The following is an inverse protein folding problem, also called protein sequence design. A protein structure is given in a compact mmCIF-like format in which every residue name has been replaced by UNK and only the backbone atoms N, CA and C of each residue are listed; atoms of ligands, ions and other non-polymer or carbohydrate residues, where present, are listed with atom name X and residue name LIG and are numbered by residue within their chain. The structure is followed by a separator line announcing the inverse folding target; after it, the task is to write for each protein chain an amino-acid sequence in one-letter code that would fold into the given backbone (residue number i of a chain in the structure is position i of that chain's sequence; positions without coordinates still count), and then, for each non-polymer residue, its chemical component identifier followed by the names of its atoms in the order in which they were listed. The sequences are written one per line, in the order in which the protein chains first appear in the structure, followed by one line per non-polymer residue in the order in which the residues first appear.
data_IF_829193980906
#
_entry.id   IF_829193980906
#
_cell.length_a   1.000
_cell.length_b   1.000
_cell.length_c   1.000
_cell.angle_alpha   90.00
_cell.angle_beta   90.00
_cell.angle_gamma   90.00
#
_symmetry.space_group_name_H-M   'P 1'
#
loop_
_entity.id
_entity.type
_entity.pdbx_description
1 polymer ?
#
# COMPACT_ATOMS: atom_id res chain seq x y z
N UNK A 1 44.90 -48.72 23.33
CA UNK A 1 45.07 -50.03 23.16
C UNK A 1 43.43 -50.47 23.98
N UNK A 2 42.81 -51.29 23.58
CA UNK A 2 41.44 -52.39 23.39
C UNK A 2 40.64 -52.12 24.81
N UNK A 3 39.64 -52.19 25.18
CA UNK A 3 38.10 -52.97 24.30
C UNK A 3 37.30 -53.10 24.70
N UNK A 4 36.02 -53.58 24.41
CA UNK A 4 34.93 -53.95 25.23
C UNK A 4 34.02 -53.35 26.09
N UNK A 5 32.98 -52.94 25.82
CA UNK A 5 31.74 -53.41 24.77
C UNK A 5 30.51 -54.22 25.41
N UNK A 6 29.62 -53.43 26.18
CA UNK A 6 27.68 -54.30 25.91
C UNK A 6 26.98 -53.66 24.83
N UNK A 7 26.97 -54.49 23.93
CA UNK A 7 25.18 -53.87 23.33
C UNK A 7 24.27 -54.38 24.15
N UNK A 8 23.01 -53.42 23.75
CA UNK A 8 22.12 -53.61 23.70
C UNK A 8 20.84 -53.21 23.14
N UNK A 9 20.29 -54.03 22.12
CA UNK A 9 19.43 -53.97 20.90
C UNK A 9 18.11 -54.12 21.57
N UNK A 10 16.84 -53.65 21.07
CA UNK A 10 15.36 -53.70 21.07
C UNK A 10 15.13 -53.34 19.41
N UNK A 11 14.31 -54.18 18.68
CA UNK A 11 13.85 -53.81 17.68
C UNK A 11 11.92 -54.79 17.74
N UNK A 12 11.68 -53.57 17.01
CA UNK A 12 10.03 -54.04 16.34
C UNK A 12 8.93 -54.35 17.88
N UNK A 13 7.45 -53.68 17.78
CA UNK A 13 6.42 -53.42 16.65
C UNK A 13 5.76 -52.84 17.01
N UNK A 14 4.77 -51.74 15.61
CA UNK A 14 3.82 -51.16 15.72
C UNK A 14 2.49 -52.21 16.01
N UNK A 15 1.14 -52.51 16.40
CA UNK A 15 0.10 -51.34 15.60
C UNK A 15 -1.24 -50.77 16.61
N UNK A 16 -2.27 -50.26 16.30
CA UNK A 16 -2.83 -50.00 15.16
C UNK A 16 -3.70 -48.74 15.00
N UNK A 17 -4.46 -48.40 13.83
CA UNK A 17 -5.12 -47.55 13.46
C UNK A 17 -6.73 -47.78 13.53
N UNK A 18 -7.71 -46.55 14.03
CA UNK A 18 -8.69 -45.88 13.10
C UNK A 18 -8.93 -44.65 13.16
N UNK A 19 -9.23 -43.90 11.98
CA UNK A 19 -10.12 -43.20 11.40
C UNK A 19 -11.25 -42.21 12.37
N UNK A 20 -10.84 -41.19 12.19
CA UNK A 20 -11.76 -40.41 11.62
C UNK A 20 -11.59 -38.97 10.60
N UNK A 21 -11.98 -38.43 9.65
CA UNK A 21 -11.95 -37.59 8.60
C UNK A 21 -13.11 -36.44 9.12
N UNK A 22 -13.20 -35.24 8.71
CA UNK A 22 -14.03 -34.68 8.44
C UNK A 22 -13.20 -32.53 7.29
N UNK A 23 -13.80 -31.80 7.20
CA UNK A 23 -12.96 -31.70 5.58
C UNK A 23 -12.35 -30.02 5.42
N UNK A 24 -11.90 -29.85 4.39
CA UNK A 24 -11.44 -29.11 3.84
C UNK A 24 -12.25 -28.13 3.45
N UNK A 25 -12.33 -26.80 3.62
CA UNK A 25 -12.85 -25.82 2.65
C UNK A 25 -12.00 -25.51 1.79
N UNK A 26 -11.71 -25.50 0.64
CA UNK A 26 -11.23 -24.55 -0.54
C UNK A 26 -12.21 -24.16 -1.19
N UNK A 27 -12.32 -22.67 -1.34
CA UNK A 27 -13.15 -22.18 -2.40
C UNK A 27 -12.06 -21.42 -3.16
N UNK A 28 -11.67 -22.01 -4.12
CA UNK A 28 -11.34 -20.90 -5.89
C UNK A 28 -13.01 -21.89 -6.62
N UNK A 29 -13.50 -21.06 -7.21
CA UNK A 29 -14.42 -20.92 -8.65
C UNK A 29 -14.77 -20.16 -9.20
N UNK A 30 -14.02 -19.53 -10.16
CA UNK A 30 -14.22 -18.84 -11.40
C UNK A 30 -15.84 -19.11 -11.75
N UNK A 31 -16.32 -18.15 -12.05
CA UNK A 31 -18.37 -18.42 -12.56
C UNK A 31 -18.40 -17.49 -13.90
N UNK A 32 -18.46 -18.48 -15.26
CA UNK A 32 -18.99 -18.18 -16.67
C UNK A 32 -20.21 -18.79 -16.46
N UNK A 33 -21.18 -18.12 -17.07
CA UNK A 33 -22.85 -18.66 -16.54
C UNK A 33 -23.16 -19.87 -17.59
N UNK A 34 -24.03 -20.74 -16.83
CA UNK A 34 -25.07 -21.96 -16.94
C UNK A 34 -25.73 -20.78 -17.74
N UNK A 35 -26.74 -21.07 -18.62
CA UNK A 35 -27.81 -20.89 -19.79
C UNK A 35 -28.59 -22.68 -19.32
N UNK A 36 -29.78 -22.40 -18.64
CA UNK A 36 -31.24 -23.66 -19.36
C UNK A 36 -31.87 -23.02 -18.76
N UNK A 37 -33.37 -23.28 -19.54
CA UNK A 37 -34.36 -23.72 -19.31
C UNK A 37 -35.41 -23.22 -18.48
N UNK A 38 -36.91 -22.60 -18.42
CA UNK A 38 -38.05 -22.58 -18.01
C UNK A 38 -39.14 -23.95 -18.25
N UNK A 39 -39.24 -24.33 -17.25
CA UNK A 39 -40.99 -24.53 -18.09
C UNK A 39 -42.09 -23.45 -16.90
N UNK A 40 -43.22 -23.10 -17.56
CA UNK A 40 -44.56 -22.76 -16.99
C UNK A 40 -45.44 -23.33 -15.70
N UNK A 41 -45.73 -23.35 -14.91
CA UNK A 41 -47.15 -23.83 -14.90
C UNK A 41 -47.74 -22.50 -13.24
N UNK A 42 -48.61 -21.82 -14.07
CA UNK A 42 -49.87 -21.37 -12.72
C UNK A 42 -49.69 -21.29 -11.44
N UNK A 43 -50.17 -20.03 -10.91
CA UNK A 43 -50.77 -20.47 -9.53
C UNK A 43 -50.77 -19.33 -8.96
N UNK A 44 -51.63 -18.34 -8.66
CA UNK A 44 -51.81 -17.04 -7.64
C UNK A 44 -51.40 -16.99 -6.34
N UNK A 45 -50.72 -16.07 -6.29
CA UNK A 45 -50.87 -15.39 -4.47
C UNK A 45 -50.15 -14.17 -4.62
N UNK A 46 -50.88 -13.40 -4.05
CA UNK A 46 -50.19 -12.32 -4.28
C UNK A 46 -49.48 -11.44 -2.76
N UNK A 47 -47.78 -11.62 -3.08
CA UNK A 47 -47.23 -11.08 -1.77
C UNK A 47 -46.15 -10.05 -2.40
N UNK A 48 -46.62 -8.85 -1.88
CA UNK A 48 -46.28 -7.68 -2.50
C UNK A 48 -44.36 -7.45 -1.89
N UNK A 49 -43.56 -7.88 -2.33
CA UNK A 49 -42.28 -7.64 -2.23
C UNK A 49 -41.81 -6.15 -1.88
N UNK A 50 -41.99 -5.29 -0.94
CA UNK A 50 -41.38 -4.05 -0.97
C UNK A 50 -39.57 -4.24 -1.63
N UNK A 51 -39.23 -3.81 -2.83
CA UNK A 51 -38.36 -3.61 -3.30
C UNK A 51 -37.79 -2.11 -2.43
N UNK A 52 -37.41 -2.34 -1.64
CA UNK A 52 -36.46 -1.61 -0.84
C UNK A 52 -35.45 -1.06 -1.68
N UNK A 53 -35.47 -0.21 -3.03
CA UNK A 53 -34.38 0.60 -3.08
C UNK A 53 -33.88 1.55 -2.18
N UNK A 54 -32.88 0.86 -1.61
CA UNK A 54 -32.05 1.90 -0.83
C UNK A 54 -30.99 3.11 -1.72
N UNK A 55 -32.04 4.21 -2.20
CA UNK A 55 -31.32 5.37 -2.83
C UNK A 55 -30.43 5.79 -1.85
N UNK A 56 -28.94 5.73 -1.80
CA UNK A 56 -28.20 6.14 -1.26
C UNK A 56 -28.12 7.91 -1.56
N UNK A 57 -28.83 8.64 -0.49
CA UNK A 57 -29.11 10.55 -0.89
C UNK A 57 -27.49 10.67 -0.72
N UNK A 58 -27.06 10.80 -1.28
CA UNK A 58 -25.58 12.25 -1.01
C UNK A 58 -26.26 13.15 -0.84
N UNK A 59 -25.83 13.41 0.53
CA UNK A 59 -26.00 15.14 0.81
C UNK A 59 -26.45 15.95 -0.71
N UNK A 60 -27.33 16.52 -0.65
CA UNK A 60 -27.33 18.10 -1.82
C UNK A 60 -26.18 18.40 -1.76
N UNK A 61 -25.53 19.01 -0.53
CA UNK A 61 -23.91 19.04 -1.10
C UNK A 61 -22.84 18.87 -1.34
N UNK A 62 -22.57 17.29 -1.05
CA UNK A 62 -21.93 16.48 -1.95
C UNK A 62 -21.96 16.30 -3.20
N UNK A 63 -23.16 16.44 -3.81
CA UNK A 63 -23.64 16.24 -5.04
C UNK A 63 -23.64 17.61 -5.87
N UNK A 64 -23.40 18.70 -5.10
CA UNK A 64 -23.81 20.15 -5.37
C UNK A 64 -22.43 20.75 -5.44
N UNK A 65 -21.61 19.91 -4.65
CA UNK A 65 -20.02 19.96 -4.49
C UNK A 65 -19.45 19.28 -5.97
N UNK A 66 -19.78 18.81 -5.97
CA UNK A 66 -19.18 17.33 -7.55
C UNK A 66 -19.62 17.92 -8.84
N UNK A 67 -21.14 18.38 -8.73
CA UNK A 67 -21.53 19.22 -10.05
C UNK A 67 -20.90 20.66 -10.30
N UNK A 68 -20.23 21.53 -9.23
CA UNK A 68 -19.53 22.56 -9.24
C UNK A 68 -18.04 22.30 -9.72
N UNK A 69 -17.53 20.80 -8.94
CA UNK A 69 -16.36 20.78 -9.37
C UNK A 69 -15.69 20.25 -11.05
N UNK A 70 -17.04 19.25 -11.36
CA UNK A 70 -17.30 19.21 -12.84
C UNK A 70 -17.27 20.34 -14.19
N UNK A 71 -18.30 21.41 -13.56
CA UNK A 71 -18.26 22.74 -14.18
C UNK A 71 -16.54 23.37 -13.87
N UNK A 72 -16.23 23.49 -12.93
CA UNK A 72 -14.03 24.32 -12.53
C UNK A 72 -13.80 23.37 -13.72
N UNK A 73 -13.70 22.03 -13.69
CA UNK A 73 -12.75 21.60 -14.53
C UNK A 73 -13.05 21.53 -16.18
N UNK A 74 -14.14 22.16 -16.53
CA UNK A 74 -14.35 22.54 -17.85
C UNK A 74 -14.53 23.94 -18.20
N UNK A 75 -14.30 25.22 -17.20
CA UNK A 75 -14.59 26.44 -17.52
C UNK A 75 -12.74 26.54 -17.13
N UNK A 76 -11.65 25.62 -17.44
CA UNK A 76 -10.31 26.49 -17.57
C UNK A 76 -10.06 25.50 -18.73
N UNK A 77 -9.78 26.60 -19.86
CA UNK A 77 -8.95 26.12 -20.63
C UNK A 77 -8.82 24.49 -21.49
N UNK A 78 -9.41 24.37 -22.31
CA UNK A 78 -10.02 23.15 -23.07
C UNK A 78 -8.62 21.96 -23.06
N UNK A 79 -8.50 21.42 -21.55
CA UNK A 79 -7.06 20.82 -21.22
C UNK A 79 -7.66 19.30 -22.10
N UNK A 80 -6.00 19.68 -23.17
CA UNK A 80 -6.36 17.85 -24.15
C UNK A 80 -6.40 17.46 -23.38
N UNK A 81 -7.21 16.12 -23.68
CA UNK A 81 -7.21 15.16 -22.17
C UNK A 81 -5.95 13.98 -22.55
N UNK A 82 -5.16 14.11 -21.09
CA UNK A 82 -4.17 13.35 -22.06
C UNK A 82 -4.77 11.54 -21.88
N UNK A 83 -3.83 11.52 -23.02
CA UNK A 83 -3.97 9.53 -23.43
C UNK A 83 -3.79 8.60 -21.96
N UNK A 84 -4.86 7.61 -21.88
CA UNK A 84 -4.28 6.83 -20.39
C UNK A 84 -3.06 6.23 -20.36
N UNK A 85 -2.91 5.99 -19.29
CA UNK A 85 -1.87 5.07 -19.02
C UNK A 85 -2.19 3.91 -19.44
N UNK A 86 -0.39 3.78 -20.38
CA UNK A 86 -0.82 2.02 -20.69
C UNK A 86 0.67 1.38 -20.08
N UNK A 87 0.57 0.08 -20.18
CA UNK A 87 1.66 -0.49 -19.77
C UNK A 87 2.90 -0.71 -20.74
N UNK A 88 3.98 -0.30 -20.41
CA UNK A 88 5.17 -0.67 -21.23
C UNK A 88 6.08 -1.84 -21.19
N UNK A 89 7.01 -2.62 -21.68
CA UNK A 89 7.28 -3.92 -21.35
C UNK A 89 8.51 -3.95 -20.30
N UNK A 90 7.78 -5.06 -19.69
CA UNK A 90 8.61 -5.31 -17.86
C UNK A 90 9.83 -6.38 -18.49
N UNK A 91 10.92 -5.31 -17.80
CA UNK A 91 12.23 -6.15 -18.27
C UNK A 91 12.47 -7.43 -17.11
N UNK A 92 13.50 -8.30 -17.06
CA UNK A 92 13.70 -9.25 -16.15
C UNK A 92 14.14 -9.05 -14.57
N UNK A 93 13.65 -9.67 -13.80
CA UNK A 93 13.98 -9.42 -12.50
C UNK A 93 15.67 -9.14 -12.45
N UNK A 94 16.29 -8.20 -11.45
CA UNK A 94 17.14 -7.76 -11.27
C UNK A 94 17.90 -8.88 -10.22
N UNK A 95 19.29 -8.90 -10.27
CA UNK A 95 19.29 -10.18 -9.46
C UNK A 95 20.01 -9.91 -8.11
N UNK A 96 20.05 -10.36 -7.08
CA UNK A 96 20.23 -9.82 -5.53
C UNK A 96 21.72 -11.05 -5.35
N UNK A 97 22.64 -10.44 -5.16
CA UNK A 97 23.99 -11.18 -4.82
C UNK A 97 23.59 -11.93 -3.46
N UNK A 98 24.15 -13.38 -3.13
CA UNK A 98 24.19 -14.22 -1.87
C UNK A 98 24.47 -13.44 -0.95
N UNK A 99 25.11 -12.75 -0.83
CA UNK A 99 25.36 -12.32 0.94
C UNK A 99 24.35 -10.89 1.39
N UNK A 100 23.89 -10.53 0.35
CA UNK A 100 22.60 -9.72 1.16
C UNK A 100 21.55 -10.91 1.79
N UNK A 101 21.32 -10.36 3.22
CA UNK A 101 20.28 -10.88 3.74
C UNK A 101 19.14 -10.74 3.02
N UNK A 102 18.32 -11.64 3.16
CA UNK A 102 17.13 -11.78 2.34
C UNK A 102 15.76 -11.54 3.58
N UNK A 103 14.57 -11.09 3.40
CA UNK A 103 13.64 -11.23 4.33
C UNK A 103 12.92 -12.44 3.97
N UNK A 104 11.96 -13.04 4.75
CA UNK A 104 11.67 -14.52 4.69
C UNK A 104 10.61 -14.63 3.89
N UNK A 105 9.82 -13.72 2.99
CA UNK A 105 8.84 -14.38 2.05
C UNK A 105 9.77 -14.10 0.58
N UNK A 106 11.00 -14.54 0.59
CA UNK A 106 11.91 -14.41 -0.69
C UNK A 106 11.96 -15.98 -0.73
N UNK A 107 11.25 -16.36 -2.57
CA UNK A 107 11.59 -17.64 -2.63
C UNK A 107 9.91 -17.97 -2.97
N UNK A 108 8.67 -17.24 -2.24
CA UNK A 108 7.60 -17.42 -2.43
C UNK A 108 6.57 -16.50 -3.82
N UNK A 109 5.70 -17.22 -4.47
CA UNK A 109 5.00 -15.89 -4.63
C UNK A 109 3.60 -15.70 -4.10
N UNK A 110 3.68 -16.42 -2.67
CA UNK A 110 2.40 -16.23 -2.35
C UNK A 110 2.52 -14.56 -1.68
N UNK A 111 1.45 -13.80 -1.46
CA UNK A 111 1.26 -12.66 -1.05
C UNK A 111 1.74 -13.10 0.60
N UNK A 112 1.96 -12.42 1.23
CA UNK A 112 2.83 -12.94 3.03
C UNK A 112 0.84 -12.32 3.79
N UNK A 113 0.68 -13.02 4.82
CA UNK A 113 -0.33 -12.77 5.15
C UNK A 113 -0.34 -11.68 6.07
N UNK A 114 -1.05 -10.54 6.68
CA UNK A 114 -0.96 -9.52 7.59
C UNK A 114 0.04 -9.78 8.90
N UNK A 115 0.96 -9.36 9.44
CA UNK A 115 1.02 -9.63 10.98
C UNK A 115 0.42 -9.16 11.75
N UNK A 116 -0.02 -9.65 12.43
CA UNK A 116 -0.99 -9.57 13.60
C UNK A 116 -0.22 -8.98 15.12
N UNK A 117 1.28 -8.65 14.82
CA UNK A 117 2.69 -8.43 15.74
C UNK A 117 2.57 -6.91 15.64
N UNK A 118 1.92 -6.56 16.58
CA UNK A 118 2.62 -4.68 16.18
C UNK A 118 3.86 -4.65 16.67
N UNK A 119 4.22 -3.65 15.99
CA UNK A 119 6.12 -3.31 15.64
C UNK A 119 6.63 -2.67 16.93
N UNK A 120 6.59 -2.91 17.94
CA UNK A 120 7.13 -2.37 19.23
C UNK A 120 8.67 -2.50 19.25
N UNK A 121 9.42 -1.52 19.43
CA UNK A 121 10.86 -1.16 19.54
C UNK A 121 11.60 -1.22 20.43
N UNK A 122 12.92 -1.94 21.45
CA UNK A 122 13.85 -1.63 22.57
C UNK A 122 14.60 -0.70 21.73
N UNK A 123 15.85 -0.28 22.25
CA UNK A 123 16.67 0.85 21.90
C UNK A 123 17.39 0.15 20.82
N UNK A 124 17.50 -1.38 20.95
CA UNK A 124 18.56 -1.83 19.42
C UNK A 124 17.65 -1.75 18.38
N UNK A 125 16.80 -2.04 18.35
CA UNK A 125 15.27 -2.20 17.06
C UNK A 125 15.54 -0.96 16.69
N UNK A 126 15.03 -0.19 17.67
CA UNK A 126 14.99 1.52 16.98
C UNK A 126 15.97 1.90 16.43
N UNK A 127 17.95 1.52 16.33
CA UNK A 127 18.42 2.06 15.86
C UNK A 127 18.60 1.24 15.13
N UNK A 128 18.30 0.11 14.47
CA UNK A 128 18.34 -0.70 13.15
C UNK A 128 16.75 -0.01 12.25
N UNK A 129 15.80 0.44 13.05
CA UNK A 129 15.24 1.46 12.44
C UNK A 129 15.19 2.85 11.46
N UNK A 130 16.31 3.08 12.48
CA UNK A 130 16.72 4.64 12.29
C UNK A 130 17.59 4.35 11.34
N UNK A 131 18.37 3.10 11.10
CA UNK A 131 19.47 2.49 9.74
C UNK A 131 18.89 2.59 8.79
N UNK A 132 17.51 1.77 8.71
CA UNK A 132 17.18 1.01 7.25
C UNK A 132 16.18 2.26 6.65
N UNK A 133 15.52 2.53 7.77
CA UNK A 133 14.57 4.30 7.19
C UNK A 133 15.56 5.27 6.71
N UNK A 134 16.96 5.48 7.00
CA UNK A 134 18.18 6.76 6.66
C UNK A 134 18.59 6.05 4.80
N UNK A 135 18.55 5.00 5.22
CA UNK A 135 18.94 4.21 3.87
C UNK A 135 17.56 4.88 2.65
N UNK A 136 16.48 4.07 3.27
CA UNK A 136 15.28 4.36 2.29
C UNK A 136 15.17 5.79 1.88
N UNK A 137 15.35 6.55 2.84
CA UNK A 137 15.44 8.25 2.45
C UNK A 137 16.43 8.86 1.66
N UNK A 138 17.71 7.96 1.65
CA UNK A 138 18.36 8.61 0.95
C UNK A 138 18.40 8.30 -0.49
N UNK A 139 17.82 6.50 -0.84
CA UNK A 139 17.68 6.01 -2.06
C UNK A 139 16.20 7.03 -2.89
N UNK A 140 15.76 7.32 -2.16
CA UNK A 140 14.20 8.02 -2.60
C UNK A 140 14.38 9.27 -2.78
N UNK A 141 15.42 10.19 -2.41
CA UNK A 141 16.12 11.30 -2.76
C UNK A 141 16.84 11.05 -4.49
N UNK A 142 17.87 9.77 -4.05
CA UNK A 142 18.34 9.88 -4.95
C UNK A 142 17.50 9.29 -6.53
N UNK A 143 16.67 8.58 -6.22
CA UNK A 143 15.29 7.93 -7.36
C UNK A 143 14.91 9.43 -7.62
N UNK A 144 14.50 10.36 -6.88
CA UNK A 144 14.17 11.78 -7.40
C UNK A 144 14.93 12.58 -8.55
N UNK A 145 16.16 12.65 -8.13
CA UNK A 145 17.04 12.74 -9.23
C UNK A 145 17.35 12.68 -10.75
N UNK A 146 16.89 11.69 -10.78
CA UNK A 146 16.59 10.82 -12.23
C UNK A 146 15.40 11.51 -12.78
N UNK A 147 14.55 11.56 -11.95
CA UNK A 147 12.71 12.28 -12.35
C UNK A 147 12.83 13.46 -13.63
N UNK A 148 13.32 13.06 -14.95
CA UNK A 148 13.16 14.17 -15.98
C UNK A 148 12.60 13.60 -17.06
N UNK A 149 11.92 13.92 -18.47
CA UNK A 149 11.83 13.81 -19.39
C UNK A 149 12.66 12.43 -19.88
N UNK A 150 11.87 11.64 -20.77
CA UNK A 150 12.43 10.62 -21.54
C UNK A 150 13.04 9.43 -20.79
N UNK A 151 13.61 9.85 -19.72
CA UNK A 151 13.90 8.69 -18.48
C UNK A 151 12.80 7.64 -18.15
N UNK A 152 13.09 6.24 -18.45
CA UNK A 152 11.91 5.43 -18.50
C UNK A 152 11.85 4.56 -16.63
N UNK A 153 10.65 4.27 -16.45
CA UNK A 153 10.64 3.81 -15.09
C UNK A 153 11.46 2.73 -14.72
N UNK A 154 11.98 1.64 -15.59
CA UNK A 154 12.64 0.74 -15.49
C UNK A 154 14.28 1.51 -15.13
N UNK A 155 14.51 2.39 -15.80
CA UNK A 155 15.94 3.04 -15.20
C UNK A 155 15.95 3.33 -14.12
N UNK A 156 14.61 4.00 -13.93
CA UNK A 156 14.76 4.47 -12.25
C UNK A 156 15.00 3.21 -11.15
N UNK A 157 14.51 2.22 -11.83
CA UNK A 157 14.56 1.03 -10.73
C UNK A 157 15.41 0.17 -10.72
N UNK A 158 16.66 0.31 -12.16
CA UNK A 158 18.14 -0.28 -12.33
C UNK A 158 18.44 0.37 -11.53
N UNK A 159 18.56 1.94 -11.53
CA UNK A 159 19.52 2.99 -10.08
C UNK A 159 19.30 2.33 -8.94
N UNK A 160 17.65 2.61 -8.63
CA UNK A 160 17.51 2.20 -6.77
C UNK A 160 18.12 1.21 -6.73
N UNK A 161 17.90 -0.12 -7.66
CA UNK A 161 18.16 -1.29 -6.90
C UNK A 161 19.54 -1.69 -7.00
N UNK A 162 20.76 -0.84 -7.75
CA UNK A 162 21.79 -1.01 -7.78
C UNK A 162 22.36 -0.22 -6.20
N UNK A 163 21.86 0.88 -6.30
CA UNK A 163 21.71 1.97 -4.93
C UNK A 163 21.88 0.59 -3.48
N UNK A 164 21.05 0.30 -3.99
CA UNK A 164 20.51 -0.82 -2.29
C UNK A 164 21.08 -1.90 -2.33
N UNK A 165 21.62 -2.23 -3.29
CA UNK A 165 22.65 -3.84 -3.44
C UNK A 165 23.77 -3.01 -2.84
N UNK A 166 24.55 -2.01 -3.46
CA UNK A 166 25.44 -1.36 -3.00
C UNK A 166 26.19 -0.84 -1.22
N UNK A 167 24.33 -0.55 -0.94
CA UNK A 167 24.85 -0.17 0.54
C UNK A 167 24.37 -1.93 1.63
N UNK A 168 24.37 -2.59 1.11
CA UNK A 168 24.71 -4.41 1.81
C UNK A 168 22.91 -4.63 1.85
N UNK A 169 21.97 -3.66 1.43
CA UNK A 169 20.43 -3.88 1.78
C UNK A 169 19.59 -4.73 0.63
N UNK A 170 18.41 -5.16 1.03
CA UNK A 170 17.42 -6.12 0.01
C UNK A 170 16.54 -5.22 -0.32
N UNK A 171 16.17 -4.59 -1.75
CA UNK A 171 14.52 -3.96 -1.84
C UNK A 171 13.89 -4.95 -1.50
N UNK A 172 12.91 -4.36 -0.80
CA UNK A 172 11.81 -4.84 0.00
C UNK A 172 10.90 -5.27 -0.76
N UNK A 173 10.42 -4.59 -1.77
CA UNK A 173 9.24 -5.11 -2.89
C UNK A 173 9.96 -6.48 -3.85
N UNK A 174 11.05 -6.35 -4.04
CA UNK A 174 11.26 -7.79 -5.21
C UNK A 174 10.91 -8.74 -4.40
N UNK A 175 10.32 -9.50 -5.22
CA UNK A 175 9.38 -10.79 -4.93
C UNK A 175 8.55 -10.69 -3.91
N UNK A 176 8.29 -9.56 -3.41
CA UNK A 176 7.24 -9.52 -2.31
C UNK A 176 5.64 -9.83 -3.02
N UNK A 177 5.01 -11.11 -2.63
CA UNK A 177 3.63 -12.01 -3.25
C UNK A 177 3.95 -11.60 -4.99
N UNK A 178 5.54 -12.32 -5.01
CA UNK A 178 5.53 -11.88 -6.76
C UNK A 178 6.10 -10.76 -7.41
N UNK A 179 6.21 -9.77 -6.86
CA UNK A 179 6.19 -8.29 -7.40
C UNK A 179 7.87 -8.32 -8.08
N UNK A 180 7.58 -7.84 -9.16
CA UNK A 180 8.95 -7.97 -10.19
C UNK A 180 9.69 -7.13 -10.11
N UNK A 181 9.53 -6.05 -9.12
CA UNK A 181 11.05 -4.64 -9.25
C UNK A 181 11.12 -4.25 -8.15
N UNK A 182 12.21 -3.70 -7.81
CA UNK A 182 12.65 -3.31 -6.46
C UNK A 182 12.37 -1.86 -5.78
N UNK A 183 11.26 -0.94 -6.65
CA UNK A 183 10.78 -0.56 -6.22
C UNK A 183 9.48 -0.34 -6.49
N UNK A 184 8.57 0.15 -6.82
CA UNK A 184 7.07 0.97 -7.18
C UNK A 184 6.80 2.31 -8.00
N UNK A 185 6.71 2.07 -9.23
CA UNK A 185 6.63 4.00 -9.73
C UNK A 185 5.55 4.24 -10.13
N UNK A 186 4.60 4.87 -9.54
CA UNK A 186 3.20 5.25 -9.59
C UNK A 186 2.72 6.95 -10.56
N UNK A 187 2.79 6.27 -11.69
CA UNK A 187 2.40 7.72 -13.18
C UNK A 187 1.08 8.49 -13.15
N UNK A 188 1.09 10.03 -12.97
CA UNK A 188 -0.34 10.37 -13.40
C UNK A 188 -1.72 9.73 -12.41
N UNK A 189 -2.43 9.14 -13.02
CA UNK A 189 -3.82 8.37 -12.40
C UNK A 189 -3.45 7.28 -11.78
N UNK A 190 -2.23 6.26 -11.50
CA UNK A 190 -1.53 4.89 -10.67
C UNK A 190 -1.49 5.73 -9.33
N UNK A 191 -2.39 5.39 -8.46
CA UNK A 191 -2.30 5.36 -7.22
C UNK A 191 -1.33 4.96 -6.55
N UNK A 192 -0.80 3.78 -6.61
CA UNK A 192 -0.06 2.95 -6.02
C UNK A 192 0.54 1.54 -6.81
N UNK A 193 1.75 1.23 -6.46
CA UNK A 193 1.95 -0.47 -6.94
C UNK A 193 2.33 -0.14 -8.15
N UNK A 194 2.58 0.75 -9.73
CA UNK A 194 3.23 1.07 -10.81
C UNK A 194 4.10 -0.11 -10.82
N UNK A 195 4.17 -0.98 -11.71
CA UNK A 195 5.73 -1.63 -11.83
C UNK A 195 6.48 -0.64 -13.05
N UNK A 196 8.15 -0.46 -12.33
CA UNK A 196 8.76 -0.37 -13.14
C UNK A 196 8.78 -1.08 -15.01
N UNK A 197 8.71 -0.54 -16.03
CA UNK A 197 8.63 -0.81 -17.10
C UNK A 197 9.40 0.20 -18.34
N UNK A 198 9.11 0.19 -19.45
CA UNK A 198 10.02 0.63 -21.02
C UNK A 198 8.83 1.74 -21.07
N UNK A 199 7.99 2.33 -20.19
CA UNK A 199 7.55 3.83 -20.65
C UNK A 199 8.08 4.84 -19.86
N UNK A 200 8.65 6.00 -21.02
CA UNK A 200 9.39 7.05 -21.06
C UNK A 200 8.52 8.06 -19.79
N UNK A 201 9.09 8.44 -18.55
CA UNK A 201 8.43 9.74 -18.35
C UNK A 201 8.05 10.98 -19.31
N UNK A 202 6.65 11.62 -19.17
CA UNK A 202 6.36 12.99 -20.21
C UNK A 202 6.60 14.17 -19.35
N UNK A 203 7.35 14.92 -20.28
CA UNK A 203 6.88 16.65 -19.57
C UNK A 203 5.75 16.87 -18.99
N UNK A 204 5.55 17.27 -17.89
CA UNK A 204 4.32 17.39 -17.11
C UNK A 204 3.50 16.52 -16.40
N UNK A 205 4.04 15.12 -16.56
CA UNK A 205 4.26 13.71 -15.44
C UNK A 205 4.16 14.32 -14.13
N UNK A 206 3.31 13.47 -13.08
CA UNK A 206 4.06 12.86 -11.97
C UNK A 206 3.85 11.86 -11.47
N UNK A 207 5.35 11.26 -10.96
CA UNK A 207 5.68 10.21 -10.52
C UNK A 207 5.79 10.01 -8.98
N UNK A 208 4.80 8.93 -8.35
CA UNK A 208 5.35 8.64 -6.73
C UNK A 208 6.78 7.44 -6.86
N UNK A 209 7.45 7.43 -6.26
CA UNK A 209 8.10 6.57 -6.29
C UNK A 209 8.34 6.33 -4.97
N UNK A 210 8.09 4.78 -4.42
CA UNK A 210 8.06 4.44 -3.27
C UNK A 210 8.77 3.17 -3.01
N UNK A 211 9.86 3.64 -2.14
CA UNK A 211 10.99 3.00 -1.87
C UNK A 211 11.26 2.17 -0.01
N UNK A 212 11.09 1.05 -0.42
CA UNK A 212 11.20 -0.06 0.59
C UNK A 212 12.55 -0.89 0.81
N UNK A 213 13.45 -0.63 1.89
CA UNK A 213 14.59 -1.62 2.14
C UNK A 213 14.89 -2.49 2.93
N UNK A 214 15.22 -3.18 3.02
CA UNK A 214 15.66 -4.19 3.83
C UNK A 214 17.02 -4.10 4.29
N UNK A 215 17.30 -4.06 6.04
CA UNK A 215 18.80 -3.65 6.07
C UNK A 215 18.57 -4.52 7.70
N UNK A 216 19.77 -5.27 8.30
CA UNK A 216 20.12 -5.43 9.55
C UNK A 216 18.72 -6.48 10.44
N UNK A 217 17.88 -6.89 9.65
CA UNK A 217 16.85 -7.22 9.98
C UNK A 217 15.31 -6.39 10.26
N UNK A 218 15.34 -5.55 9.05
CA UNK A 218 14.70 -3.97 9.47
C UNK A 218 14.25 -3.67 8.34
N UNK A 219 12.71 -3.20 7.79
CA UNK A 219 12.56 -2.30 6.86
C UNK A 219 12.13 -1.06 7.04
N UNK A 220 12.77 -0.50 6.02
CA UNK A 220 12.33 0.95 5.79
C UNK A 220 11.74 1.36 4.83
N UNK A 221 10.77 2.36 5.12
CA UNK A 221 9.82 1.85 3.76
C UNK A 221 9.58 4.17 3.88
N UNK A 222 9.54 4.59 2.47
CA UNK A 222 8.73 6.15 2.31
C UNK A 222 8.96 6.28 0.62
N UNK A 223 7.83 6.77 0.33
CA UNK A 223 7.61 7.65 -0.90
C UNK A 223 7.33 9.22 -1.35
N UNK A 224 7.57 9.49 -2.49
CA UNK A 224 7.47 10.64 -3.14
C UNK A 224 7.06 11.00 -4.23
N UNK A 225 6.13 12.09 -4.21
CA UNK A 225 5.22 12.16 -5.72
C UNK A 225 6.66 13.62 -5.79
N UNK A 226 7.34 13.26 -7.26
CA UNK A 226 7.91 13.94 -7.98
C UNK A 226 7.29 14.62 -9.24
N UNK A 227 7.59 15.94 -9.65
CA UNK A 227 7.61 16.68 -10.76
C UNK A 227 8.40 16.19 -11.85
N UNK A 228 7.54 16.33 -13.43
CA UNK A 228 8.87 15.63 -14.61
C UNK A 228 8.35 17.00 -15.07
N UNK A 229 9.22 18.09 -15.18
CA UNK A 229 9.74 18.47 -16.03
C UNK A 229 8.62 19.90 -15.59
N UNK A 230 7.68 20.69 -16.48
CA UNK A 230 6.69 21.55 -16.63
C UNK A 230 5.71 21.13 -16.59
N UNK A 231 5.22 21.04 -15.06
CA UNK A 231 3.50 20.60 -14.32
C UNK A 231 2.87 21.49 -14.34
N UNK A 232 1.60 21.19 -14.47
CA UNK A 232 0.78 22.46 -14.23
C UNK A 232 0.24 23.12 -12.93
N UNK A 233 -0.22 23.79 -12.34
CA UNK A 233 -0.28 24.25 -11.46
C UNK A 233 -1.57 23.46 -10.35
N UNK A 234 -2.60 23.18 -11.30
CA UNK A 234 -3.42 22.48 -10.72
C UNK A 234 -2.83 21.02 -10.32
N UNK A 235 -2.15 19.85 -10.81
CA UNK A 235 -1.24 19.17 -10.89
C UNK A 235 -0.13 19.22 -9.31
N UNK A 236 0.57 20.65 -9.44
CA UNK A 236 1.43 20.92 -8.41
C UNK A 236 0.93 21.08 -7.28
N UNK A 237 -0.70 21.32 -7.01
CA UNK A 237 -1.06 21.65 -6.06
C UNK A 237 -1.78 20.61 -5.31
N UNK A 238 -2.24 18.89 -6.18
CA UNK A 238 -2.20 17.73 -5.80
C UNK A 238 -1.17 17.58 -5.02
N UNK A 239 -0.01 17.71 -5.84
CA UNK A 239 0.71 16.81 -5.06
C UNK A 239 1.60 17.78 -3.61
N UNK A 240 1.65 19.19 -3.48
CA UNK A 240 1.45 19.94 -2.59
C UNK A 240 0.45 19.79 -1.28
N UNK A 241 -0.23 19.61 -1.13
CA UNK A 241 -1.83 19.05 -0.55
C UNK A 241 -1.48 17.38 0.00
N UNK A 242 -1.31 16.70 -0.76
CA UNK A 242 -0.50 15.67 -0.14
C UNK A 242 0.14 15.32 0.45
N UNK A 243 1.46 16.06 0.43
CA UNK A 243 2.97 16.40 1.40
C UNK A 243 1.73 17.00 2.51
N UNK A 244 1.14 18.14 2.79
CA UNK A 244 0.60 18.71 3.86
C UNK A 244 -0.71 18.20 4.77
N UNK A 245 -0.60 17.13 3.85
CA UNK A 245 -1.87 16.01 4.13
C UNK A 245 -0.97 14.68 5.23
N UNK A 246 0.19 14.40 4.71
CA UNK A 246 0.94 13.50 5.72
C UNK A 246 1.42 13.82 6.74
N UNK A 247 1.98 15.14 6.40
CA UNK A 247 2.43 15.88 7.75
C UNK A 247 1.37 16.40 9.22
N UNK A 248 -0.02 16.68 7.99
CA UNK A 248 -1.10 16.96 9.41
C UNK A 248 -1.55 15.55 10.02
N UNK A 249 -1.31 14.20 9.26
CA UNK A 249 -1.64 13.17 9.69
C UNK A 249 -0.79 13.04 11.01
N UNK A 250 0.73 12.85 10.84
CA UNK A 250 1.62 12.61 11.63
C UNK A 250 1.91 13.69 12.93
N UNK A 251 1.57 15.08 12.55
CA UNK A 251 1.13 16.08 13.80
C UNK A 251 0.27 15.62 14.51
N UNK A 252 -0.95 14.69 14.34
CA UNK A 252 -1.49 14.15 15.75
C UNK A 252 -1.56 12.58 16.12
N UNK A 253 0.24 12.69 15.90
CA UNK A 253 0.53 11.13 16.68
C UNK A 253 1.32 11.15 17.72
N UNK A 254 1.47 10.71 18.94
CA UNK A 254 1.39 10.68 20.03
C UNK A 254 1.33 9.24 21.15
N UNK A 255 2.08 8.76 22.24
CA UNK A 255 1.45 7.72 23.10
C UNK A 255 0.36 8.28 23.47
N UNK A 256 -0.57 7.17 23.83
CA UNK A 256 -1.85 7.28 24.03
C UNK A 256 -2.68 8.18 22.74
N UNK A 257 -2.38 8.67 21.68
CA UNK A 257 -3.17 8.97 20.67
C UNK A 257 -4.09 7.95 19.91
N UNK A 258 -5.59 8.44 19.53
CA UNK A 258 -6.05 7.17 18.38
C UNK A 258 -5.91 7.22 17.18
N UNK A 259 -6.01 6.40 16.32
CA UNK A 259 -5.09 6.37 15.13
C UNK A 259 -6.23 6.92 14.14
N UNK A 260 -7.65 6.73 14.99
CA UNK A 260 -8.63 7.19 14.19
C UNK A 260 -8.36 8.95 14.03
N UNK A 261 -7.07 9.53 14.45
CA UNK A 261 -6.32 11.04 14.45
C UNK A 261 -6.12 11.41 12.91
N UNK A 262 -5.57 10.20 13.03
CA UNK A 262 -4.86 10.21 11.29
C UNK A 262 -5.78 10.83 10.09
N UNK A 263 -6.51 10.01 9.98
CA UNK A 263 -7.55 9.94 8.57
C UNK A 263 -8.82 10.88 9.31
N UNK A 264 -8.64 11.83 10.29
CA UNK A 264 -9.53 12.57 10.29
C UNK A 264 -9.25 14.11 10.37
N UNK A 265 -7.71 14.27 10.34
CA UNK A 265 -6.34 15.26 9.77
C UNK A 265 -6.47 15.45 8.54
N UNK A 266 -6.44 14.05 8.10
CA UNK A 266 -5.91 14.03 6.50
C UNK A 266 -7.05 14.54 5.61
N UNK A 267 -8.55 13.82 6.14
CA UNK A 267 -9.96 14.15 5.65
C UNK A 267 -9.80 15.49 5.37
N UNK A 268 -10.05 16.03 6.62
CA UNK A 268 -10.25 17.88 7.48
C UNK A 268 -9.68 18.65 6.51
N UNK A 269 -8.52 18.90 5.78
CA UNK A 269 -7.43 19.10 4.62
C UNK A 269 -7.75 19.08 3.43
N UNK A 270 -7.99 17.68 2.98
CA UNK A 270 -7.90 17.15 1.57
C UNK A 270 -9.15 17.93 1.11
N UNK A 271 -10.51 17.83 2.14
CA UNK A 271 -11.70 18.07 1.77
C UNK A 271 -11.98 19.61 1.09
N UNK A 272 -11.17 20.63 1.98
CA UNK A 272 -10.67 22.03 1.53
C UNK A 272 -10.46 22.45 0.08
N UNK A 273 -9.83 21.51 0.18
CA UNK A 273 -9.44 21.47 -2.38
C UNK A 273 -10.25 20.85 -2.99
N UNK A 274 -11.11 19.59 -1.83
CA UNK A 274 -12.31 19.06 -3.25
C UNK A 274 -11.60 17.86 -3.48
N UNK A 275 -10.56 17.16 -2.92
CA UNK A 275 -9.30 15.94 -3.44
C UNK A 275 -10.48 15.17 -2.80
N UNK A 276 -10.31 13.79 -3.19
CA UNK A 276 -10.32 12.51 -2.81
C UNK A 276 -9.39 11.75 -1.64
N UNK A 277 -10.02 10.87 -0.99
CA UNK A 277 -8.73 10.34 -0.07
C UNK A 277 -8.80 8.83 -0.15
N UNK A 278 -8.49 8.00 -0.69
CA UNK A 278 -8.31 6.43 -1.17
C UNK A 278 -8.06 5.96 0.17
N UNK A 279 -9.37 4.96 0.15
CA UNK A 279 -9.96 4.13 1.23
C UNK A 279 -9.58 2.80 1.15
N UNK A 280 -8.93 2.50 0.24
CA UNK A 280 -8.73 0.85 0.01
C UNK A 280 -6.72 0.59 0.39
N UNK A 281 -6.18 1.50 0.02
CA UNK A 281 -4.95 1.75 0.85
C UNK A 281 -4.61 2.33 2.02
N UNK A 282 -3.72 1.95 2.76
CA UNK A 282 -3.45 2.19 4.26
C UNK A 282 -2.30 2.31 5.10
N UNK A 283 -2.10 2.73 5.49
CA UNK A 283 -0.45 2.82 6.16
C UNK A 283 -0.67 1.02 7.18
N UNK A 284 0.84 1.31 7.44
CA UNK A 284 0.90 -0.31 8.65
C UNK A 284 1.83 0.05 9.09
N UNK A 285 1.66 -0.95 10.25
CA UNK A 285 2.70 -1.45 11.31
C UNK A 285 4.22 -1.68 10.22
N UNK A 286 5.52 -1.41 10.73
CA UNK A 286 6.51 -2.19 10.03
C UNK A 286 7.94 -2.12 10.63
N UNK A 287 8.77 -2.95 10.75
CA UNK A 287 10.11 -3.52 11.37
C UNK A 287 10.64 -4.34 11.11
N UNK A 288 10.62 -5.40 11.54
CA UNK A 288 11.11 -7.07 11.38
C UNK A 288 10.25 -7.42 10.61
N UNK A 289 8.92 -7.13 9.79
CA UNK A 289 7.98 -7.47 8.97
C UNK A 289 7.60 -6.31 8.14
N UNK A 290 7.55 -6.54 7.19
CA UNK A 290 7.09 -5.48 5.92
C UNK A 290 5.72 -5.09 6.52
N UNK A 291 5.01 -5.59 6.27
CA UNK A 291 3.46 -4.76 6.79
C UNK A 291 2.55 -6.08 7.63
N UNK A 292 2.90 -4.60 8.91
CA UNK A 292 2.19 -5.47 10.29
C UNK A 292 1.06 -4.56 10.68
N UNK A 293 -0.02 -4.92 11.61
CA UNK A 293 -0.58 -4.11 12.34
C UNK A 293 0.05 -2.72 13.44
N UNK A 294 -0.12 -1.66 13.22
CA UNK A 294 -1.77 -1.35 12.86
C UNK A 294 -1.89 -1.06 11.22
N UNK A 295 -3.53 -1.43 10.55
CA UNK A 295 -3.84 -0.81 9.57
C UNK A 295 -4.17 0.65 10.08
N UNK A 296 -3.84 1.77 9.12
CA UNK A 296 -3.44 2.92 9.42
C UNK A 296 -4.87 3.70 8.28
N UNK A 297 -5.56 3.78 8.53
CA UNK A 297 -6.78 4.48 8.00
C UNK A 297 -6.52 6.38 7.56
N UNK A 298 -6.06 6.69 6.36
CA UNK A 298 -5.97 7.89 5.65
C UNK A 298 -7.30 8.82 6.03
N UNK A 299 -8.83 8.00 5.91
CA UNK A 299 -10.17 8.71 5.81
C UNK A 299 -10.14 8.84 7.06
N UNK A 300 -11.22 10.16 6.95
CA UNK A 300 -12.45 10.10 7.93
C UNK A 300 -13.42 8.68 7.85
N UNK A 301 -13.93 7.98 8.53
CA UNK A 301 -15.00 7.22 8.08
C UNK A 301 -16.31 7.57 8.56
N UNK A 302 -17.48 8.25 7.91
CA UNK A 302 -18.49 8.73 8.26
C UNK A 302 -19.53 7.99 8.77
N UNK A 303 -19.49 6.50 9.10
CA UNK A 303 -20.63 5.90 9.37
C UNK A 303 -19.88 5.00 10.75
N UNK A 304 -20.59 4.77 11.49
CA UNK A 304 -20.25 4.59 12.65
C UNK A 304 -20.60 2.38 13.26
N UNK A 305 -20.84 2.33 12.16
CA UNK A 305 -21.06 0.52 12.03
C UNK A 305 -19.63 -0.23 11.64
N UNK A 306 -18.45 0.34 10.92
CA UNK A 306 -17.34 -0.28 10.83
C UNK A 306 -16.34 0.32 11.57
N UNK A 307 -16.37 0.82 13.17
CA UNK A 307 -16.05 1.24 13.43
C UNK A 307 -14.51 0.76 14.22
N UNK A 308 -14.13 -0.37 13.53
CA UNK A 308 -12.81 -0.69 13.92
C UNK A 308 -12.06 -0.74 12.93
N UNK A 309 -10.77 0.03 13.80
CA UNK A 309 -9.54 -0.61 13.41
C UNK A 309 -9.40 -1.80 13.08
N UNK A 310 -9.01 -2.57 12.38
CA UNK A 310 -9.25 -4.36 12.07
C UNK A 310 -8.08 -4.14 13.04
N UNK A 311 -7.46 -4.17 14.67
CA UNK A 311 -6.73 -5.08 15.01
C UNK A 311 -7.39 -6.11 15.50
N UNK A 312 -6.53 -7.13 14.85
CA UNK A 312 -7.29 -8.63 15.18
C UNK A 312 -5.64 -9.33 15.84
N UNK A 313 -5.52 -8.12 16.40
CA UNK A 313 -4.48 -8.65 17.78
C UNK A 313 -5.16 -8.04 19.31
N UNK A 314 -4.16 -8.54 20.62
CA UNK A 314 -5.02 -8.79 21.87
C UNK A 314 -4.29 -7.21 22.06
N UNK A 315 -3.88 -6.03 21.71
CA UNK A 315 -3.99 -4.61 22.03
C UNK A 315 -5.28 -3.89 21.43
N UNK A 316 -6.63 -3.89 22.11
CA UNK A 316 -7.83 -3.34 21.74
C UNK A 316 -7.94 -2.35 21.89
N UNK A 317 -6.74 -1.20 22.09
CA UNK A 317 -6.88 0.09 22.48
C UNK A 317 -7.11 1.04 21.43
N UNK A 318 -6.70 0.64 19.70
CA UNK A 318 -7.24 1.46 19.43
C UNK A 318 -6.64 2.94 19.29
N UNK A 319 -5.10 2.81 20.14
CA UNK A 319 -4.31 4.01 20.25
C UNK A 319 -2.99 3.70 20.17
N UNK A 320 -2.09 4.87 19.94
CA UNK A 320 -0.81 4.62 19.64
C UNK A 320 0.43 4.61 21.01
N UNK A 321 1.28 3.70 21.02
CA UNK A 321 2.48 3.38 22.12
C UNK A 321 3.51 3.92 21.45
N UNK A 322 4.90 3.84 22.86
CA UNK A 322 5.63 4.98 22.82
C UNK A 322 6.29 3.42 22.48
N UNK A 323 7.49 3.46 21.10
CA UNK A 323 8.41 2.90 20.69
C UNK A 323 7.63 2.38 19.49
N UNK A 324 6.75 2.44 19.30
CA UNK A 324 5.74 1.98 18.45
C UNK A 324 6.65 2.38 17.00
N UNK A 325 6.57 1.58 15.42
CA UNK A 325 6.72 2.04 14.37
C UNK A 325 5.44 1.70 13.29
N UNK A 326 4.98 3.16 12.24
CA UNK A 326 3.73 2.58 11.09
C UNK A 326 4.04 3.73 9.98
N UNK A 327 3.80 3.31 8.95
CA UNK A 327 3.78 4.31 7.74
C UNK A 327 2.36 5.19 8.08
N UNK A 328 2.53 6.05 7.36
CA UNK A 328 1.41 6.92 7.02
C UNK A 328 1.63 7.31 5.51
N UNK A 329 0.41 6.96 4.65
CA UNK A 329 0.80 6.85 3.12
C UNK A 329 -0.36 7.28 2.76
N UNK A 330 -0.97 8.60 2.73
CA UNK A 330 -1.53 8.92 2.01
C UNK A 330 -2.04 9.23 0.70
N UNK A 331 -2.88 8.86 -0.14
CA UNK A 331 -3.27 8.84 -1.50
C UNK A 331 -4.51 10.13 -1.74
N UNK A 332 -4.41 11.11 -2.25
CA UNK A 332 -5.39 11.91 -2.79
C UNK A 332 -5.38 11.73 -4.57
N UNK A 333 -6.43 11.41 -4.55
CA UNK A 333 -6.73 11.79 -5.62
C UNK A 333 -8.02 13.51 -6.63
N UNK A 334 -7.69 13.69 -7.50
CA UNK A 334 -8.06 14.64 -7.86
C UNK A 334 -9.86 14.43 -8.75
N UNK A 335 -10.42 13.34 -9.09
CA UNK A 335 -11.18 12.75 -9.49
C UNK A 335 -11.74 11.52 -8.43
N UNK A 336 -12.42 10.87 -9.11
CA UNK A 336 -12.96 9.30 -7.95
C UNK A 336 -11.61 9.10 -6.93
N UNK A 337 -12.37 8.61 -6.16
CA UNK A 337 -11.62 7.44 -5.15
C UNK A 337 -11.50 6.22 -5.94
N UNK A 338 -12.64 5.60 -7.13
CA UNK A 338 -12.79 4.29 -7.30
C UNK A 338 -11.44 4.05 -7.82
N UNK A 339 -10.91 2.95 -8.17
CA UNK A 339 -9.94 2.49 -8.58
C UNK A 339 -10.19 1.18 -9.69
N UNK A 340 -8.94 0.73 -10.19
CA UNK A 340 -9.05 -0.57 -11.35
C UNK A 340 -6.92 -1.01 -10.90
N UNK A 341 -7.46 -2.19 -10.66
CA UNK A 341 -6.21 -3.02 -10.75
C UNK A 341 -6.28 -3.60 -12.36
N UNK A 342 -4.97 -3.26 -12.55
CA UNK A 342 -4.77 -3.97 -13.94
C UNK A 342 -4.37 -5.57 -13.89
N UNK A 343 -4.34 -6.08 -15.43
CA UNK A 343 -4.25 -7.38 -15.51
C UNK A 343 -2.77 -8.00 -14.81
N UNK A 344 -1.73 -6.98 -14.46
CA UNK A 344 -0.33 -7.60 -13.71
C UNK A 344 -0.85 -7.61 -12.38
N UNK A 345 -1.63 -7.27 -11.63
CA UNK A 345 -2.30 -7.79 -10.08
C UNK A 345 -1.94 -6.54 -9.29
N UNK A 346 -1.03 -5.79 -9.42
CA UNK A 346 -0.57 -4.97 -9.31
C UNK A 346 -1.07 -3.45 -8.78
N UNK A 347 -0.69 -2.51 -10.57
CA UNK A 347 -0.65 -1.55 -10.99
C UNK A 347 -2.20 -1.21 -10.64
N UNK A 348 -2.80 -0.53 -9.80
CA UNK A 348 -3.82 0.15 -9.16
C UNK A 348 -4.20 1.95 -10.04
N UNK A 349 -4.95 2.19 -10.53
CA UNK A 349 -5.22 3.72 -11.03
C UNK A 349 -6.33 3.60 -10.72
N UNK A 350 -6.98 5.31 -10.99
CA UNK A 350 -8.00 5.32 -11.00
C UNK A 350 -9.00 5.52 -11.76
N UNK A 351 -10.32 5.04 -11.46
CA UNK A 351 -11.43 4.73 -12.39
C UNK A 351 -11.50 5.60 -13.58
N UNK A 352 -11.85 7.20 -13.27
CA UNK A 352 -11.73 8.25 -14.25
C UNK A 352 -10.77 8.34 -14.27
N UNK A 353 -9.23 7.35 -14.57
CA UNK A 353 -8.22 8.58 -15.20
C UNK A 353 -7.93 10.23 -14.76
N UNK A 354 -8.35 10.66 -13.02
CA UNK A 354 -7.92 11.26 -13.19
C UNK A 354 -6.55 11.14 -12.24
N UNK A 355 -5.75 12.52 -11.97
CA UNK A 355 -4.34 11.93 -11.30
C UNK A 355 -4.71 11.77 -10.12
N UNK A 356 -3.08 10.96 -9.13
CA UNK A 356 -3.05 10.94 -8.01
C UNK A 356 -1.85 11.19 -7.81
N UNK A 357 -1.60 11.37 -5.69
CA UNK A 357 -0.35 11.83 -5.39
C UNK A 357 -0.67 11.05 -4.04
N UNK A 358 0.80 10.51 -4.03
CA UNK A 358 0.90 9.70 -2.62
C UNK A 358 2.18 10.46 -1.85
N UNK A 359 2.55 10.21 -0.48
CA UNK A 359 3.53 10.57 0.08
C UNK A 359 3.47 9.75 1.17
N UNK A 360 4.42 9.44 1.75
CA UNK A 360 4.71 8.70 2.97
C UNK A 360 6.11 8.32 3.94
N UNK A 361 6.13 8.55 4.94
CA UNK A 361 6.90 8.50 5.84
C UNK A 361 6.66 7.44 7.10
N UNK A 362 7.95 6.35 7.27
CA UNK A 362 7.80 5.32 8.42
C UNK A 362 7.90 6.53 9.93
N UNK A 363 7.21 6.48 10.59
CA UNK A 363 7.78 7.36 12.32
C UNK A 363 7.52 6.37 13.22
N UNK A 364 7.98 6.70 14.22
CA UNK A 364 8.48 6.12 15.86
C UNK A 364 7.45 7.22 16.69
N UNK A 365 6.78 6.55 17.30
CA UNK A 365 5.84 7.11 18.70
C UNK A 365 6.93 7.35 19.68
N UNK A 366 6.65 8.38 20.28
CA UNK A 366 7.14 8.76 20.99
C UNK A 366 6.04 9.58 22.65
N UNK A 367 6.86 9.50 23.64
CA UNK A 367 5.79 10.01 24.66
C UNK A 367 4.88 11.29 24.46
N UNK A 368 5.77 12.17 23.70
CA UNK A 368 5.48 13.37 23.15
C UNK A 368 4.95 13.92 21.79
N UNK A 369 5.13 13.03 20.90
CA UNK A 369 4.71 13.05 19.40
C UNK A 369 5.27 12.24 18.81
N UNK A 370 5.81 12.33 17.23
CA UNK A 370 6.37 11.16 16.36
C UNK A 370 7.71 11.56 16.54
N UNK A 371 9.08 10.51 15.78
CA UNK A 371 10.00 11.25 15.38
C UNK A 371 9.40 10.66 13.70
N UNK A 372 10.36 10.99 12.77
CA UNK A 372 10.06 10.95 11.24
C UNK A 372 11.31 10.41 11.12
N UNK A 373 11.29 9.02 10.77
CA UNK A 373 12.41 8.13 11.03
C UNK A 373 13.20 8.36 9.10
N UNK A 374 12.39 8.92 7.82
CA UNK A 374 12.06 9.01 6.88
C UNK A 374 12.89 10.10 6.51
N UNK A 375 13.09 11.24 7.02
CA UNK A 375 13.06 12.67 6.54
C UNK A 375 14.36 12.58 5.47
N UNK A 376 13.84 12.89 3.88
CA UNK A 376 15.01 13.88 3.36
C UNK A 376 14.76 14.99 3.14
#
# INVERSE_FOLDING_TARGET
MAAKGVLNSFIMAAPPSSFMEAPSDRLFLMGQPLRHSSPNISGKEAVQKHCVIISRRLSGLEEAMRIQRSRELQSSVKLRKRPPLRRGKVSARLPVPEHIARPPYVGSNTLPELSNECQVHDDDGIARMKAACELAARVLDFAGTLVRPSVTTNEIDKAVHKMIIDAGAYPSPLGYGGFPKSVCTSVNECMCHGIPDSRQLQNGDIINIDVTVYLNGYHGDTSKTFLCGNVNEPTKRLVKVTEECLERGISACKDGASFKKIGKKISEFAERYGYGVVERFVGHGIGTVFHAEPLILHHRKMNSMANDVIMKGNDKSGCMVEGQTFTIEPILTMGSIECVTWDDGWTTVTADGGRAAQFEHTILITRTGAEVLTKY
#
